data_IF_166790703874
#
_entry.id   IF_166790703874
#
_cell.length_a   1.000
_cell.length_b   1.000
_cell.length_c   1.000
_cell.angle_alpha   90.00
_cell.angle_beta   90.00
_cell.angle_gamma   90.00
#
_symmetry.space_group_name_H-M   'P 1'
#
loop_
_entity.id
_entity.type
_entity.pdbx_description
1 polymer ?
#
# COMPACT_ATOMS: atom_id res chain seq x y z
N UNK A 1 -12.73 21.70 21.65
CA UNK A 1 -11.96 22.78 22.13
C UNK A 1 -10.70 21.87 21.38
N UNK A 2 -10.03 22.01 21.47
CA UNK A 2 -8.59 21.38 20.34
C UNK A 2 -7.39 21.78 21.14
N UNK A 3 -6.61 21.19 22.14
CA UNK A 3 -5.54 21.29 22.62
C UNK A 3 -4.33 21.28 21.36
N UNK A 4 -3.84 22.66 21.08
CA UNK A 4 -2.16 22.13 19.67
C UNK A 4 -1.83 21.84 20.84
N UNK A 5 -1.08 20.36 20.77
CA UNK A 5 -0.13 20.14 21.26
C UNK A 5 1.19 20.81 20.63
N UNK A 6 1.62 21.62 21.69
CA UNK A 6 2.94 22.33 21.74
C UNK A 6 3.92 21.24 20.73
N UNK A 7 4.43 21.09 19.38
CA UNK A 7 5.48 20.22 19.44
C UNK A 7 6.64 20.67 20.24
N UNK A 8 7.14 20.18 20.70
CA UNK A 8 8.48 20.04 21.92
C UNK A 8 9.89 20.37 21.17
N UNK A 9 9.58 20.37 19.76
CA UNK A 9 10.86 20.63 18.87
C UNK A 9 11.59 21.69 18.73
N UNK A 10 12.82 21.36 19.21
CA UNK A 10 14.02 22.95 18.76
C UNK A 10 14.40 22.98 17.29
N UNK A 11 13.06 23.49 16.67
CA UNK A 11 13.25 23.57 14.84
C UNK A 11 14.80 24.60 14.80
N UNK A 12 14.84 25.73 15.67
CA UNK A 12 15.87 26.60 15.37
C UNK A 12 17.29 25.69 15.55
N UNK A 13 17.58 24.56 15.98
CA UNK A 13 18.86 23.74 16.64
C UNK A 13 18.53 22.89 14.97
N UNK A 14 17.52 22.35 14.66
CA UNK A 14 17.81 21.10 13.27
C UNK A 14 18.22 22.52 12.38
N UNK A 15 17.37 23.10 12.31
CA UNK A 15 18.60 24.28 11.17
C UNK A 15 19.88 24.86 10.98
N UNK A 16 20.46 24.67 12.02
CA UNK A 16 21.58 25.00 12.66
C UNK A 16 22.32 23.86 12.49
N UNK A 17 22.05 22.38 12.29
CA UNK A 17 22.71 21.54 12.41
C UNK A 17 23.47 21.03 10.88
N UNK A 18 24.49 20.93 10.95
CA UNK A 18 25.63 20.66 9.65
C UNK A 18 24.68 18.94 8.97
N UNK A 19 24.68 18.67 7.61
CA UNK A 19 24.94 17.51 6.93
C UNK A 19 25.40 16.20 7.91
N UNK A 20 27.08 16.61 7.77
CA UNK A 20 27.55 15.74 8.94
C UNK A 20 27.05 15.63 10.42
N UNK A 21 26.68 15.98 10.36
CA UNK A 21 26.10 16.02 12.19
C UNK A 21 24.70 14.94 12.26
N UNK A 22 24.12 15.13 11.19
CA UNK A 22 22.92 14.37 10.82
C UNK A 22 23.01 13.07 10.64
N UNK A 23 24.04 12.83 9.29
CA UNK A 23 24.52 11.40 9.20
C UNK A 23 24.87 10.74 10.59
N UNK A 24 26.14 11.28 11.52
CA UNK A 24 26.05 11.13 12.51
C UNK A 24 25.33 10.87 13.57
N UNK A 25 24.65 11.39 13.58
CA UNK A 25 23.16 11.57 14.81
C UNK A 25 22.48 10.23 13.93
N UNK A 26 22.09 10.05 12.68
CA UNK A 26 21.17 8.77 11.99
C UNK A 26 22.41 7.45 12.06
N UNK A 27 23.50 7.40 12.03
CA UNK A 27 24.50 6.28 11.95
C UNK A 27 24.40 5.89 13.29
N UNK A 28 24.77 6.49 14.67
CA UNK A 28 24.34 6.04 15.70
C UNK A 28 23.00 6.12 16.40
N UNK A 29 21.94 5.86 16.00
CA UNK A 29 20.30 5.64 16.08
C UNK A 29 19.97 4.03 15.57
N UNK A 30 20.27 3.34 16.87
CA UNK A 30 20.14 2.03 17.04
C UNK A 30 18.46 1.61 15.82
N UNK A 31 17.56 2.37 16.10
CA UNK A 31 16.30 1.65 15.34
C UNK A 31 16.46 2.34 14.06
N UNK A 32 17.16 3.18 13.24
CA UNK A 32 17.83 3.33 11.72
C UNK A 32 18.89 2.66 11.29
N UNK A 33 19.60 1.40 12.44
CA UNK A 33 20.14 0.24 11.87
C UNK A 33 19.92 -0.23 11.35
N UNK A 34 19.80 -0.80 9.74
CA UNK A 34 19.89 -1.92 8.96
C UNK A 34 17.86 -1.26 8.35
N UNK A 35 17.49 -0.22 8.33
CA UNK A 35 16.61 0.67 7.66
C UNK A 35 17.03 1.00 6.47
N UNK A 36 17.39 0.21 5.54
CA UNK A 36 17.94 0.35 4.23
C UNK A 36 16.50 0.17 3.15
N UNK A 37 15.71 1.45 2.84
CA UNK A 37 14.81 1.00 2.57
C UNK A 37 15.06 1.16 0.84
N UNK A 38 14.93 0.41 -0.27
CA UNK A 38 15.04 0.54 -1.62
C UNK A 38 14.81 1.04 -2.25
N UNK A 39 14.70 2.16 -2.49
CA UNK A 39 13.88 3.30 -3.19
C UNK A 39 13.10 3.04 -4.32
N UNK A 40 13.77 2.19 -5.35
CA UNK A 40 13.97 1.54 -6.56
C UNK A 40 13.03 0.86 -6.55
N UNK A 41 12.84 -0.31 -5.77
CA UNK A 41 11.89 -1.44 -5.80
C UNK A 41 10.15 -0.70 -5.59
N UNK A 42 10.17 0.51 -5.16
CA UNK A 42 8.91 0.92 -4.89
C UNK A 42 7.95 1.08 -6.34
N UNK A 43 7.08 0.94 -6.80
CA UNK A 43 5.88 0.58 -7.90
C UNK A 43 5.39 2.20 -7.54
N UNK A 44 5.68 3.07 -8.02
CA UNK A 44 4.98 4.60 -8.45
C UNK A 44 3.81 4.54 -9.48
N UNK A 45 3.29 3.34 -9.79
CA UNK A 45 2.45 3.74 -10.84
C UNK A 45 1.10 3.55 -10.18
N UNK A 46 0.55 4.94 -9.79
CA UNK A 46 -0.81 4.34 -9.45
C UNK A 46 -1.80 3.24 -10.00
N UNK A 47 -2.49 2.79 -8.89
CA UNK A 47 -3.64 1.46 -9.58
C UNK A 47 -3.96 2.57 -10.52
N UNK A 48 -4.34 1.76 -11.35
CA UNK A 48 -5.31 1.18 -12.24
C UNK A 48 -6.67 1.50 -12.11
N UNK A 49 -7.72 2.49 -12.55
CA UNK A 49 -9.13 2.28 -12.27
C UNK A 49 -9.89 0.86 -12.40
N UNK A 50 -10.66 0.63 -11.56
CA UNK A 50 -11.58 -0.70 -12.22
C UNK A 50 -12.60 -0.27 -13.12
N UNK A 51 -12.42 -1.44 -14.20
CA UNK A 51 -13.20 -0.59 -15.29
C UNK A 51 -14.37 -1.27 -15.03
N UNK A 52 -16.07 -0.61 -14.94
CA UNK A 52 -17.34 -1.31 -14.83
C UNK A 52 -17.32 -2.66 -15.86
N UNK A 53 -17.57 -3.72 -15.60
CA UNK A 53 -17.81 -5.26 -16.50
C UNK A 53 -19.38 -5.24 -16.39
N UNK A 54 -20.00 -5.46 -17.22
CA UNK A 54 -21.18 -5.81 -17.40
C UNK A 54 -21.53 -6.94 -18.48
N UNK A 55 -21.62 -8.31 -17.61
CA UNK A 55 -21.73 -8.99 -18.15
C UNK A 55 -22.45 -10.24 -17.71
N UNK A 56 -22.86 -11.07 -18.69
CA UNK A 56 -23.84 -12.11 -18.17
C UNK A 56 -23.18 -13.22 -17.99
N UNK A 57 -23.57 -13.67 -16.97
CA UNK A 57 -22.91 -14.84 -15.99
C UNK A 57 -24.37 -16.01 -15.58
N UNK A 58 -24.17 -17.25 -15.85
CA UNK A 58 -24.71 -18.57 -14.86
C UNK A 58 -25.54 -18.36 -13.85
N UNK A 59 -26.80 -18.55 -13.61
CA UNK A 59 -26.99 -18.49 -12.67
C UNK A 59 -26.95 -19.37 -11.48
N UNK A 60 -26.72 -20.72 -11.44
CA UNK A 60 -26.07 -21.06 -10.57
C UNK A 60 -24.30 -20.76 -9.93
N UNK A 61 -23.87 -20.26 -10.94
CA UNK A 61 -22.87 -19.69 -10.76
C UNK A 61 -22.98 -18.17 -10.04
N UNK A 62 -23.44 -17.47 -10.26
CA UNK A 62 -23.94 -16.21 -9.30
C UNK A 62 -24.40 -16.25 -8.16
N UNK A 63 -25.40 -17.34 -7.63
CA UNK A 63 -25.97 -17.88 -6.65
C UNK A 63 -24.77 -18.73 -5.85
N UNK A 64 -24.08 -19.44 -6.21
CA UNK A 64 -23.06 -20.30 -5.74
C UNK A 64 -22.14 -18.60 -5.23
N UNK A 65 -21.07 -17.81 -5.48
CA UNK A 65 -20.76 -16.91 -4.69
C UNK A 65 -21.78 -15.73 -4.17
N UNK A 66 -22.73 -15.31 -4.69
CA UNK A 66 -23.94 -15.09 -3.55
C UNK A 66 -24.28 -15.65 -2.16
N UNK A 67 -24.30 -16.82 -2.46
CA UNK A 67 -24.21 -17.89 -0.98
C UNK A 67 -23.12 -17.49 0.12
N UNK A 68 -21.73 -17.07 -0.70
CA UNK A 68 -21.03 -16.49 0.60
C UNK A 68 -20.56 -15.38 1.07
N UNK A 69 -21.89 -14.85 0.72
CA UNK A 69 -22.11 -13.27 2.16
C UNK A 69 -21.34 -12.01 0.75
N UNK A 70 -21.45 -11.03 1.76
CA UNK A 70 -21.66 -9.97 1.17
C UNK A 70 -19.83 -9.80 0.86
N UNK A 71 -19.46 -8.68 -0.17
CA UNK A 71 -18.45 -9.10 -0.81
C UNK A 71 -18.13 -10.17 -2.21
N UNK A 72 -19.56 -10.83 -2.33
CA UNK A 72 -19.30 -11.49 -3.77
C UNK A 72 -18.79 -11.37 -4.96
N UNK A 73 -19.12 -9.88 -5.65
CA UNK A 73 -18.24 -9.87 -6.63
C UNK A 73 -16.81 -9.35 -6.80
N UNK A 74 -16.38 -9.00 -5.39
CA UNK A 74 -15.31 -8.97 -4.72
C UNK A 74 -14.17 -10.41 -5.45
N UNK A 75 -15.06 -11.23 -4.74
CA UNK A 75 -14.43 -12.96 -4.90
C UNK A 75 -15.06 -13.63 -6.53
N UNK A 76 -15.59 -13.07 -7.09
CA UNK A 76 -15.77 -13.14 -8.78
C UNK A 76 -14.14 -12.61 -8.94
N UNK A 77 -14.18 -11.28 -9.01
CA UNK A 77 -12.95 -10.31 -9.49
C UNK A 77 -11.57 -11.13 -9.22
N UNK A 78 -11.56 -12.04 -7.79
CA UNK A 78 -10.32 -12.94 -7.80
C UNK A 78 -10.25 -13.75 -8.32
N UNK A 79 -10.99 -14.76 -8.70
CA UNK A 79 -11.03 -15.90 -9.41
C UNK A 79 -10.74 -15.48 -10.64
N UNK A 80 -11.16 -14.38 -11.23
CA UNK A 80 -10.80 -14.10 -12.55
C UNK A 80 -9.62 -13.52 -13.07
N UNK A 81 -8.85 -12.74 -11.52
CA UNK A 81 -7.47 -12.29 -11.91
C UNK A 81 -6.50 -13.76 -11.37
N UNK A 82 -7.01 -14.45 -10.74
CA UNK A 82 -5.97 -15.63 -10.58
C UNK A 82 -5.99 -16.85 -12.00
N UNK A 83 -7.08 -16.83 -12.82
CA UNK A 83 -7.29 -17.55 -13.90
C UNK A 83 -6.50 -16.89 -15.01
N UNK A 84 -6.32 -15.09 -14.89
CA UNK A 84 -5.70 -14.93 -16.09
C UNK A 84 -3.94 -14.80 -15.70
N UNK A 85 -4.33 -14.75 -14.21
CA UNK A 85 -2.23 -14.82 -13.66
C UNK A 85 -2.25 -16.47 -14.23
N UNK A 86 -2.57 -17.26 -14.00
CA UNK A 86 -2.20 -18.75 -14.48
C UNK A 86 -2.10 -18.89 -16.01
N UNK A 87 -3.07 -18.18 -16.79
CA UNK A 87 -2.93 -18.22 -18.51
C UNK A 87 -1.87 -17.26 -19.21
N UNK A 88 -1.06 -16.43 -17.93
CA UNK A 88 -0.36 -15.29 -18.41
C UNK A 88 1.26 -16.20 -18.16
N UNK A 89 1.57 -16.98 -17.28
CA UNK A 89 2.53 -17.23 -16.73
C UNK A 89 2.66 -18.88 -17.81
N UNK A 90 2.17 -19.01 -18.55
CA UNK A 90 2.42 -20.53 -19.63
C UNK A 90 2.48 -19.55 -20.56
#
# INVERSE_FOLDING_TARGET
MHVHGKDKSDWKSAAAMSGKEIEAAVAGDEDEIGMHIDWSAISTEPPRPKAVLNMRVDYEVLEFFRSQGKGYQKKINAVLRSYVEQKQRH
#
